data_IF_610158445532
#
_entry.id   IF_610158445532
#
_cell.length_a   1.000
_cell.length_b   1.000
_cell.length_c   1.000
_cell.angle_alpha   90.00
_cell.angle_beta   90.00
_cell.angle_gamma   90.00
#
_symmetry.space_group_name_H-M   'P 1'
#
loop_
_entity.id
_entity.type
_entity.pdbx_description
1 polymer ?
#
# COMPACT_ATOMS: atom_id res chain seq x y z
N UNK A 1 14.04 -23.02 -18.41
CA UNK A 1 13.70 -22.24 -16.95
C UNK A 1 13.73 -23.05 -15.74
N UNK A 2 14.73 -22.09 -15.03
CA UNK A 2 15.05 -22.98 -14.00
C UNK A 2 13.94 -23.47 -13.68
N UNK A 3 13.51 -24.36 -12.47
CA UNK A 3 12.75 -24.64 -11.25
C UNK A 3 12.58 -23.90 -10.62
N UNK A 4 12.20 -22.83 -9.82
CA UNK A 4 11.88 -22.04 -9.13
C UNK A 4 11.38 -22.39 -7.88
N UNK A 5 10.95 -23.54 -7.67
CA UNK A 5 10.58 -24.61 -6.49
C UNK A 5 9.47 -23.00 -5.47
N UNK A 6 9.01 -23.83 -4.70
CA UNK A 6 8.10 -23.38 -3.52
C UNK A 6 8.80 -21.87 -3.42
N UNK A 7 8.14 -20.82 -3.35
CA UNK A 7 8.47 -19.44 -2.87
C UNK A 7 9.03 -19.65 -1.16
N UNK A 8 9.91 -19.41 -0.71
CA UNK A 8 10.35 -19.53 0.72
C UNK A 8 9.33 -18.96 2.08
N UNK A 9 8.92 -17.89 2.07
CA UNK A 9 7.57 -17.42 2.96
C UNK A 9 6.18 -17.17 2.26
N UNK A 10 6.04 -16.87 1.50
CA UNK A 10 4.76 -16.77 0.89
C UNK A 10 4.05 -18.30 0.74
N UNK A 11 4.79 -19.21 -0.02
CA UNK A 11 5.14 -20.77 0.50
C UNK A 11 3.95 -21.52 -1.20
N UNK A 12 3.95 -20.07 -2.47
CA UNK A 12 3.78 -20.30 -3.26
C UNK A 12 4.61 -20.75 -4.64
N UNK A 13 3.84 -21.82 -5.59
CA UNK A 13 4.35 -21.31 -7.12
C UNK A 13 4.22 -20.91 -8.29
N UNK A 14 4.85 -21.01 -9.29
CA UNK A 14 4.64 -20.37 -10.67
C UNK A 14 3.08 -21.02 -10.74
N UNK A 15 2.23 -20.06 -10.83
CA UNK A 15 0.73 -20.29 -11.33
C UNK A 15 0.03 -20.36 -9.89
N UNK A 16 0.39 -20.45 -9.32
CA UNK A 16 -0.55 -20.09 -7.87
C UNK A 16 -1.15 -18.50 -7.73
N UNK A 17 -0.66 -17.68 -8.53
CA UNK A 17 -1.09 -16.27 -8.18
C UNK A 17 -1.20 -15.36 -9.32
N UNK A 18 -1.94 -14.64 -9.53
CA UNK A 18 -2.24 -14.08 -11.33
C UNK A 18 -1.13 -13.02 -10.91
N UNK A 19 -0.95 -12.31 -12.03
CA UNK A 19 0.04 -10.87 -12.52
C UNK A 19 -0.40 -9.55 -11.87
N UNK A 20 -1.63 -9.72 -11.53
CA UNK A 20 -2.22 -8.24 -10.53
C UNK A 20 -2.78 -8.77 -9.08
N UNK A 21 -1.93 -8.45 -7.98
CA UNK A 21 -1.63 -8.08 -6.81
C UNK A 21 -2.47 -7.46 -6.35
N UNK A 22 -3.06 -7.30 -5.04
CA UNK A 22 -3.42 -6.24 -4.44
C UNK A 22 -2.69 -6.72 -2.84
N UNK A 23 -1.88 -5.72 -2.14
CA UNK A 23 -1.24 -5.84 -0.89
C UNK A 23 -1.76 -5.02 0.45
N UNK A 24 -2.54 -5.58 0.86
CA UNK A 24 -3.13 -5.27 2.21
C UNK A 24 -1.66 -5.22 3.11
N UNK A 25 -1.90 -5.01 4.25
CA UNK A 25 -1.06 -5.17 5.65
C UNK A 25 -0.92 -6.25 6.29
N UNK A 26 -2.79 -6.24 6.88
CA UNK A 26 -3.41 -6.92 7.55
C UNK A 26 -3.70 -8.02 6.94
N UNK A 27 -3.51 -9.92 7.31
CA UNK A 27 -4.39 -10.76 6.93
C UNK A 27 -5.48 -10.76 6.73
N UNK A 28 -6.30 -10.22 7.95
CA UNK A 28 -7.73 -10.36 7.79
C UNK A 28 -8.61 -9.66 6.79
N UNK A 29 -8.05 -8.57 6.20
CA UNK A 29 -8.59 -7.99 4.66
C UNK A 29 -8.23 -8.59 3.76
N UNK A 30 -7.58 -9.70 3.43
CA UNK A 30 -7.35 -10.47 2.04
C UNK A 30 -8.47 -11.02 1.73
N UNK A 31 -9.75 -11.56 2.66
CA UNK A 31 -10.96 -12.16 2.34
C UNK A 31 -11.81 -11.09 2.17
N UNK A 32 -12.14 -10.04 2.64
CA UNK A 32 -12.70 -9.00 2.27
C UNK A 32 -12.29 -8.62 0.70
N UNK A 33 -10.94 -8.16 0.74
CA UNK A 33 -10.63 -8.11 -0.85
C UNK A 33 -10.73 -8.80 -2.11
N UNK A 34 -10.51 -10.45 -1.77
CA UNK A 34 -11.04 -11.44 -2.35
C UNK A 34 -12.55 -12.16 -2.78
N UNK A 35 -13.79 -11.30 -1.73
CA UNK A 35 -14.93 -11.40 -1.87
C UNK A 35 -15.12 -10.43 -3.06
N UNK A 36 -14.66 -9.77 -4.26
CA UNK A 36 -14.79 -8.84 -5.27
C UNK A 36 -14.10 -9.88 -5.90
N UNK A 37 -13.52 -10.64 -6.28
CA UNK A 37 -13.02 -11.24 -7.33
C UNK A 37 -14.47 -12.28 -7.94
N UNK A 38 -14.06 -12.79 -9.06
CA UNK A 38 -14.82 -14.22 -9.95
C UNK A 38 -14.31 -15.29 -9.24
N UNK A 39 -15.04 -16.00 -8.26
CA UNK A 39 -14.27 -17.82 -7.93
C UNK A 39 -13.09 -17.47 -7.03
N UNK A 40 -12.95 -16.55 -6.38
CA UNK A 40 -12.04 -16.96 -5.76
C UNK A 40 -11.70 -17.93 -4.36
N UNK A 41 -10.34 -18.31 -4.69
CA UNK A 41 -10.02 -19.40 -3.85
C UNK A 41 -8.78 -18.79 -2.91
N UNK A 42 -8.80 -19.47 -1.58
CA UNK A 42 -7.69 -19.50 -0.57
C UNK A 42 -6.46 -20.55 -1.14
N UNK A 43 -5.52 -19.97 -1.29
CA UNK A 43 -4.53 -20.29 -1.98
C UNK A 43 -3.59 -21.11 -0.50
N UNK A 44 -3.27 -20.06 0.19
CA UNK A 44 -3.00 -20.55 1.72
C UNK A 44 -2.29 -19.26 2.14
N UNK A 45 -1.93 -19.82 4.01
CA UNK A 45 -1.80 -18.65 4.56
C UNK A 45 -0.01 -19.40 5.75
N UNK A 46 1.03 -18.58 5.29
CA UNK A 46 2.01 -19.16 5.83
C UNK A 46 2.88 -17.54 6.66
N UNK A 47 2.73 -17.19 7.94
CA UNK A 47 3.60 -16.26 8.40
C UNK A 47 2.40 -15.02 8.63
N UNK A 48 2.84 -14.26 8.18
CA UNK A 48 1.48 -12.69 7.77
C UNK A 48 0.94 -12.78 6.41
N UNK A 49 1.21 -13.92 5.43
CA UNK A 49 1.47 -13.69 4.03
C UNK A 49 0.08 -14.48 4.47
N UNK A 50 -1.15 -14.19 4.04
CA UNK A 50 -2.27 -14.71 3.91
C UNK A 50 -3.06 -14.91 2.33
N UNK A 51 -3.09 -15.51 1.52
CA UNK A 51 -2.94 -15.34 -0.15
C UNK A 51 -4.25 -15.90 -0.90
N UNK A 52 -5.17 -15.13 -1.58
CA UNK A 52 -6.19 -15.61 -2.36
C UNK A 52 -6.01 -14.96 -3.60
N UNK A 53 -6.55 -16.45 -4.51
CA UNK A 53 -6.64 -15.68 -6.37
C UNK A 53 -8.22 -15.92 -6.57
N UNK A 54 -8.42 -15.19 -7.64
CA UNK A 54 -9.87 -15.47 -8.23
C UNK A 54 -9.46 -14.95 -9.59
N UNK A 55 -10.60 -13.98 -10.18
CA UNK A 55 -10.67 -13.45 -11.31
C UNK A 55 -11.47 -12.03 -11.39
N UNK A 56 -10.44 -11.17 -12.11
CA UNK A 56 -11.32 -9.97 -12.54
C UNK A 56 -11.01 -9.95 -13.80
N UNK A 57 -12.59 -9.34 -14.13
CA UNK A 57 -12.80 -9.02 -16.07
C UNK A 57 -12.09 -10.59 -16.80
N UNK A 58 -11.65 -11.78 -16.47
CA UNK A 58 -11.55 -12.89 -16.40
C UNK A 58 -9.76 -12.70 -16.85
N UNK A 59 -9.75 -12.13 -16.32
CA UNK A 59 -8.24 -12.08 -16.14
C UNK A 59 -7.56 -12.67 -14.44
N UNK A 60 -6.35 -13.17 -14.01
CA UNK A 60 -5.96 -13.75 -13.00
C UNK A 60 -5.51 -12.46 -12.11
N UNK A 61 -6.22 -12.76 -11.06
CA UNK A 61 -6.21 -11.62 -9.90
C UNK A 61 -5.80 -12.74 -8.84
N UNK A 62 -5.05 -12.08 -7.79
CA UNK A 62 -4.21 -12.55 -6.45
C UNK A 62 -4.65 -11.38 -5.09
N UNK A 63 -4.78 -11.53 -3.70
CA UNK A 63 -4.52 -10.79 -3.06
C UNK A 63 -3.34 -11.68 -1.80
N UNK A 64 -2.56 -10.61 -1.18
CA UNK A 64 -1.67 -11.53 -0.41
C UNK A 64 -1.06 -10.40 0.90
N UNK A 65 -1.66 -10.55 2.07
CA UNK A 65 -1.27 -9.61 3.34
C UNK A 65 0.69 -9.61 3.47
N UNK A 66 1.14 -8.43 3.85
CA UNK A 66 2.18 -8.38 4.11
C UNK A 66 2.88 -8.00 5.30
N UNK A 67 1.62 -8.33 6.25
CA UNK A 67 1.85 -7.48 7.80
C UNK A 67 2.79 -6.44 7.58
N UNK A 68 3.27 -5.99 8.52
CA UNK A 68 3.61 -4.29 8.71
C UNK A 68 4.94 -4.07 8.79
N UNK A 69 5.26 -3.06 7.72
CA UNK A 69 6.61 -2.96 7.63
C UNK A 69 7.25 -2.45 6.44
N UNK A 70 8.52 -2.48 5.99
CA UNK A 70 8.89 -2.67 4.47
C UNK A 70 9.47 -3.83 4.32
N UNK A 71 10.31 -4.61 5.92
CA UNK A 71 11.32 -5.86 5.08
C UNK A 71 10.21 -7.19 4.85
N UNK A 72 9.18 -6.93 5.45
CA UNK A 72 8.17 -8.23 5.16
C UNK A 72 7.62 -7.70 4.05
N UNK A 73 7.01 -6.09 3.58
CA UNK A 73 6.48 -5.88 2.22
C UNK A 73 7.46 -6.67 0.94
N UNK A 74 8.63 -6.10 1.58
CA UNK A 74 9.95 -6.41 0.00
C UNK A 74 9.91 -7.71 0.25
N UNK A 75 9.63 -8.55 0.86
CA UNK A 75 10.13 -10.18 0.96
C UNK A 75 8.24 -10.86 -0.25
N UNK A 76 7.44 -10.21 0.38
CA UNK A 76 6.18 -10.56 -0.23
C UNK A 76 6.41 -10.20 -1.95
N UNK A 77 6.91 -9.05 -2.15
CA UNK A 77 7.12 -8.23 -3.46
C UNK A 77 7.99 -9.62 -4.66
N UNK A 78 8.94 -9.56 -3.78
CA UNK A 78 9.97 -10.46 -4.02
C UNK A 78 9.79 -11.54 -4.61
N UNK A 79 9.21 -12.47 -3.66
CA UNK A 79 8.64 -13.89 -4.15
C UNK A 79 7.58 -13.57 -4.85
N UNK A 80 6.41 -12.68 -5.12
CA UNK A 80 5.23 -12.99 -5.78
C UNK A 80 5.88 -12.54 -7.52
N UNK A 81 6.87 -11.50 -7.24
CA UNK A 81 7.45 -11.17 -9.07
C UNK A 81 7.97 -12.80 -9.14
N UNK A 82 8.96 -13.27 -8.77
CA UNK A 82 9.45 -14.17 -9.17
C UNK A 82 8.64 -15.31 -9.72
N UNK A 83 7.41 -15.68 -8.99
CA UNK A 83 6.66 -16.33 -9.47
C UNK A 83 5.54 -15.86 -10.58
N UNK A 84 5.85 -14.34 -11.37
CA UNK A 84 5.28 -13.77 -12.72
C UNK A 84 3.91 -12.55 -11.97
N UNK A 85 3.93 -12.14 -10.70
CA UNK A 85 3.32 -10.89 -10.57
C UNK A 85 3.99 -9.50 -11.07
N UNK A 86 3.66 -9.10 -11.87
CA UNK A 86 3.62 -7.35 -12.08
C UNK A 86 3.34 -6.48 -12.09
N UNK A 87 2.42 -6.64 -11.62
CA UNK A 87 1.31 -5.27 -10.99
C UNK A 87 1.03 -5.48 -10.22
N UNK A 88 1.18 -4.72 -8.88
CA UNK A 88 0.85 -4.33 -7.76
C UNK A 88 0.04 -3.00 -6.83
N UNK A 89 -1.11 -3.43 -6.21
CA UNK A 89 -1.98 -2.31 -5.41
C UNK A 89 -1.89 -2.39 -4.48
N UNK A 90 -1.12 -1.67 -3.52
CA UNK A 90 -1.21 -1.38 -2.03
C UNK A 90 -2.67 -1.26 -1.75
N UNK A 91 -3.36 -1.94 -0.84
CA UNK A 91 -4.50 -1.00 -0.05
C UNK A 91 -4.10 -1.16 1.70
N UNK A 92 -3.74 0.20 1.72
CA UNK A 92 -3.56 0.13 3.36
C UNK A 92 -4.69 1.05 4.33
N UNK A 93 -4.15 1.18 5.54
CA UNK A 93 -5.13 2.64 6.63
C UNK A 93 -3.64 3.45 6.50
N UNK A 94 -4.42 4.70 6.92
CA UNK A 94 -3.51 5.65 7.54
C UNK A 94 -3.77 6.53 8.17
N UNK A 95 -3.18 7.27 9.37
CA UNK A 95 -2.99 8.36 9.92
C UNK A 95 -3.03 9.62 9.12
N UNK A 96 -3.94 10.70 8.65
CA UNK A 96 -3.71 11.91 8.05
C UNK A 96 -2.87 13.09 8.91
N UNK A 97 -2.02 13.68 7.89
CA UNK A 97 -1.26 14.53 8.75
C UNK A 97 -1.92 16.48 8.23
N UNK A 98 -2.18 16.23 6.81
CA UNK A 98 -3.05 17.43 6.15
C UNK A 98 -4.40 17.37 7.09
N UNK A 99 -4.63 18.96 7.78
CA UNK A 99 -6.05 19.19 8.01
C UNK A 99 -7.19 18.79 7.54
N UNK A 100 -7.30 19.17 5.97
CA UNK A 100 -8.36 18.41 5.11
C UNK A 100 -8.12 16.86 5.01
N UNK A 101 -7.31 16.23 5.21
CA UNK A 101 -7.62 14.95 4.88
C UNK A 101 -8.15 14.12 6.44
N UNK A 102 -9.62 13.79 6.26
CA UNK A 102 -10.60 13.17 7.19
C UNK A 102 -10.25 12.06 7.26
N UNK A 103 -10.86 11.35 8.49
CA UNK A 103 -11.02 9.71 8.55
C UNK A 103 -12.46 9.72 7.62
N UNK A 104 -12.36 8.29 6.99
CA UNK A 104 -13.68 7.79 6.06
C UNK A 104 -12.63 8.39 4.62
N UNK A 105 -11.82 9.40 4.19
CA UNK A 105 -11.60 9.72 2.83
C UNK A 105 -10.56 8.43 2.58
N UNK A 106 -10.00 8.53 1.57
CA UNK A 106 -8.83 8.32 0.35
C UNK A 106 -8.03 8.41 0.39
N UNK A 107 -6.81 8.38 0.59
CA UNK A 107 -5.03 8.95 0.27
C UNK A 107 -4.73 8.08 -1.08
N UNK A 108 -4.48 8.97 -1.95
CA UNK A 108 -3.42 7.70 -3.14
C UNK A 108 -2.20 8.70 -3.07
N UNK A 109 -1.48 7.60 -2.94
CA UNK A 109 -0.14 8.18 -2.64
C UNK A 109 0.86 8.25 -4.29
N UNK A 110 1.19 9.75 -4.42
CA UNK A 110 1.80 10.45 -5.61
C UNK A 110 3.66 10.16 -5.42
N UNK A 111 4.07 9.82 -4.17
CA UNK A 111 5.77 9.62 -3.47
C UNK A 111 5.48 9.16 -2.05
N UNK A 112 6.17 8.83 -1.87
CA UNK A 112 6.76 8.28 -0.21
C UNK A 112 8.19 9.05 0.42
N UNK A 113 8.01 9.33 1.29
CA UNK A 113 9.47 9.53 1.90
C UNK A 113 10.09 8.37 2.60
N UNK A 114 11.69 8.42 2.20
CA UNK A 114 11.90 7.40 2.65
C UNK A 114 12.27 7.42 4.15
N UNK A 115 11.71 7.90 5.17
CA UNK A 115 11.89 7.49 6.54
C UNK A 115 11.80 6.33 7.22
N UNK A 116 12.53 5.27 6.37
CA UNK A 116 12.48 3.66 6.41
C UNK A 116 14.04 3.26 6.05
N UNK A 117 14.37 2.05 6.10
CA UNK A 117 15.71 1.70 6.15
C UNK A 117 15.38 0.52 4.88
N UNK A 118 14.58 0.23 4.76
CA UNK A 118 14.41 -0.94 3.82
C UNK A 118 14.93 -0.80 2.25
N UNK A 119 14.58 0.68 1.43
CA UNK A 119 14.35 0.90 0.42
C UNK A 119 15.79 1.65 0.43
N UNK A 120 16.41 1.73 1.81
CA UNK A 120 17.87 1.99 1.18
C UNK A 120 18.83 0.96 1.18
N UNK A 121 18.74 -0.50 1.33
CA UNK A 121 18.98 -1.77 0.75
C UNK A 121 18.97 -1.48 -0.81
N UNK A 122 17.91 -1.29 -1.07
CA UNK A 122 17.92 -1.23 -3.10
C UNK A 122 18.31 -0.81 -3.98
N UNK A 123 18.07 0.96 -3.28
CA UNK A 123 18.62 2.18 -3.79
C UNK A 123 19.20 3.04 -3.11
N UNK A 124 19.94 3.88 -3.66
CA UNK A 124 20.33 5.29 -3.01
C UNK A 124 19.29 6.08 -2.78
N UNK A 125 19.75 7.12 -1.38
CA UNK A 125 19.02 7.82 -1.26
C UNK A 125 18.53 9.00 -1.88
N UNK A 126 18.68 9.56 -2.82
CA UNK A 126 18.89 10.54 -3.94
C UNK A 126 17.62 9.66 -4.98
N UNK A 127 17.76 7.96 -4.89
CA UNK A 127 16.60 7.60 -5.62
C UNK A 127 14.88 7.75 -5.22
N UNK A 128 14.10 8.49 -5.68
CA UNK A 128 12.62 8.78 -5.32
C UNK A 128 12.10 7.72 -4.76
N UNK A 129 10.92 7.71 -4.04
CA UNK A 129 10.08 6.73 -4.02
C UNK A 129 8.85 7.05 -4.31
N UNK A 130 8.62 7.11 -5.59
CA UNK A 130 7.33 7.20 -6.49
C UNK A 130 6.80 5.82 -6.80
N UNK A 131 5.38 6.25 -7.28
CA UNK A 131 4.50 4.56 -7.32
C UNK A 131 4.72 4.90 -9.35
N UNK A 132 4.41 4.03 -9.74
CA UNK A 132 3.71 3.50 -11.43
C UNK A 132 2.51 4.97 -11.62
N UNK A 133 3.08 5.68 -12.62
CA UNK A 133 2.12 6.73 -12.78
C UNK A 133 0.59 6.37 -13.40
N UNK A 134 0.53 5.42 -14.00
CA UNK A 134 -0.88 4.74 -14.61
C UNK A 134 -1.37 4.12 -13.31
N UNK A 135 -0.79 3.59 -12.28
CA UNK A 135 -1.75 2.99 -11.37
C UNK A 135 -1.93 4.19 -10.31
N UNK A 136 -1.37 5.08 -10.31
CA UNK A 136 -1.62 6.59 -9.03
C UNK A 136 -3.00 7.15 -10.19
N UNK A 137 -3.20 7.49 -11.20
CA UNK A 137 -4.26 7.66 -11.99
C UNK A 137 -5.22 6.72 -12.37
N UNK A 138 -4.94 5.72 -11.76
CA UNK A 138 -6.41 4.51 -12.11
C UNK A 138 -6.91 4.60 -10.72
N UNK A 139 -6.04 4.59 -9.68
CA UNK A 139 -6.47 5.03 -8.16
C UNK A 139 -7.14 6.24 -8.06
N UNK A 140 -6.77 7.16 -8.68
CA UNK A 140 -7.49 8.51 -8.35
C UNK A 140 -8.66 8.45 -8.81
N UNK A 141 -8.59 8.04 -10.15
CA UNK A 141 -10.17 8.19 -11.15
C UNK A 141 -10.96 7.10 -10.77
N UNK A 142 -10.97 5.98 -10.61
CA UNK A 142 -11.61 4.72 -9.53
C UNK A 142 -12.29 5.92 -8.30
N UNK A 143 -11.82 6.23 -7.73
CA UNK A 143 -11.96 6.84 -6.42
C UNK A 143 -13.28 8.44 -6.47
N UNK A 144 -12.25 8.72 -8.11
CA UNK A 144 -13.46 10.14 -8.14
C UNK A 144 -14.93 9.45 -8.96
N UNK A 145 -14.89 8.72 -10.15
CA UNK A 145 -15.81 8.13 -10.03
C UNK A 145 -16.77 7.42 -9.40
N UNK A 146 -16.50 6.88 -8.07
CA UNK A 146 -16.97 5.77 -7.34
C UNK A 146 -18.05 6.82 -6.03
N UNK A 147 -17.47 8.43 -6.24
CA UNK A 147 -18.05 9.35 -5.52
C UNK A 147 -16.85 9.73 -3.95
N UNK A 148 -15.99 9.05 -4.32
CA UNK A 148 -15.21 8.70 -2.88
C UNK A 148 -14.41 10.39 -2.79
N UNK A 149 -14.16 10.91 -1.48
CA UNK A 149 -13.11 12.25 -1.12
C UNK A 149 -12.49 11.54 -1.04
N UNK A 150 -11.36 12.11 -2.56
CA UNK A 150 -9.90 11.32 -2.77
C UNK A 150 -8.53 13.23 -2.51
N UNK A 151 -7.72 12.89 -1.84
CA UNK A 151 -6.41 13.45 -1.85
C UNK A 151 -5.55 13.05 -2.28
N UNK A 152 -4.48 13.27 -3.36
CA UNK A 152 -3.74 13.04 -3.88
C UNK A 152 -2.16 13.66 -3.47
N UNK A 153 -0.99 13.36 -2.65
CA UNK A 153 -0.20 13.46 -2.71
C UNK A 153 1.14 12.84 -2.24
N UNK A 154 2.11 13.23 -1.22
CA UNK A 154 3.66 12.96 -0.65
C UNK A 154 2.87 11.84 1.02
N UNK A 155 2.84 10.84 1.11
CA UNK A 155 2.97 10.06 2.02
C UNK A 155 4.08 10.24 2.70
N UNK A 156 4.12 10.27 4.08
CA UNK A 156 5.26 9.40 5.10
C UNK A 156 4.94 8.08 5.76
N UNK A 157 6.61 7.04 4.89
CA UNK A 157 6.56 6.28 5.27
C UNK A 157 7.90 5.69 6.96
N UNK A 158 7.33 4.91 7.20
CA UNK A 158 8.48 5.36 8.36
C UNK A 158 8.33 3.38 9.21
N UNK A 159 9.45 3.23 9.99
CA UNK A 159 9.55 1.87 10.36
C UNK A 159 9.17 2.56 12.03
N UNK A 160 9.51 3.37 12.40
CA UNK A 160 8.39 3.20 13.65
C UNK A 160 7.13 3.95 14.01
N UNK A 161 6.25 2.96 14.33
CA UNK A 161 5.13 3.13 14.49
C UNK A 161 4.95 4.27 15.94
N UNK A 162 5.49 4.05 17.11
CA UNK A 162 5.32 4.69 18.22
C UNK A 162 6.44 5.93 18.22
N UNK A 163 7.43 6.17 17.41
CA UNK A 163 8.08 7.16 17.15
C UNK A 163 7.56 8.43 16.84
N UNK A 164 6.12 8.03 16.11
CA UNK A 164 5.30 9.45 15.90
C UNK A 164 4.15 9.46 17.23
N UNK A 165 3.45 8.14 17.68
CA UNK A 165 2.00 8.37 18.43
C UNK A 165 2.66 8.71 19.58
N UNK A 166 4.24 8.65 19.92
CA UNK A 166 4.78 8.33 21.20
C UNK A 166 5.79 8.88 21.47
N UNK A 167 6.03 10.18 20.64
CA UNK A 167 7.50 10.49 20.41
C UNK A 167 8.40 10.57 21.40
N UNK A 168 7.84 11.35 22.44
CA UNK A 168 8.66 11.78 23.79
C UNK A 168 8.77 10.65 24.56
N UNK A 169 8.75 9.28 24.42
CA UNK A 169 9.28 8.57 25.55
C UNK A 169 10.48 7.73 24.23
N UNK A 170 10.69 8.53 23.41
CA UNK A 170 12.03 8.17 22.33
C UNK A 170 12.91 9.49 23.04
N UNK A 171 14.67 8.42 22.81
CA UNK A 171 15.53 9.03 23.21
C UNK A 171 16.01 10.29 22.62
N UNK A 172 15.19 10.14 21.16
CA UNK A 172 15.35 10.87 19.61
C UNK A 172 14.42 11.86 19.26
N UNK A 173 13.17 11.89 20.49
CA UNK A 173 12.18 12.98 20.67
C UNK A 173 12.45 14.27 20.13
N UNK A 174 13.50 15.08 19.83
CA UNK A 174 13.83 15.94 18.90
C UNK A 174 13.68 16.22 17.49
N UNK A 175 14.24 15.36 17.18
CA UNK A 175 14.63 14.89 15.27
C UNK A 175 13.05 14.26 15.17
N UNK A 176 12.76 13.83 16.07
CA UNK A 176 11.24 12.90 15.88
C UNK A 176 9.76 14.33 15.12
N UNK A 177 10.13 15.42 16.33
CA UNK A 177 9.06 16.30 16.35
C UNK A 177 9.83 17.27 15.20
N UNK A 178 11.00 17.41 15.16
CA UNK A 178 11.63 18.29 13.97
C UNK A 178 10.71 18.25 12.27
N UNK A 179 11.42 16.65 12.30
CA UNK A 179 10.65 15.80 10.82
C UNK A 179 9.39 16.01 10.64
N UNK A 180 8.48 15.73 11.57
CA UNK A 180 7.06 16.01 11.84
C UNK A 180 6.68 16.82 10.94
N UNK A 181 7.11 18.35 12.32
CA UNK A 181 6.86 19.78 11.64
C UNK A 181 7.11 19.85 10.23
N UNK A 182 8.64 19.30 9.52
CA UNK A 182 9.18 19.70 8.47
C UNK A 182 7.86 19.12 7.54
N UNK A 183 7.65 17.86 7.72
CA UNK A 183 6.31 17.08 6.53
C UNK A 183 5.12 17.94 6.91
N UNK A 184 4.80 18.62 8.17
CA UNK A 184 3.49 19.25 8.00
C UNK A 184 3.49 20.57 6.63
N UNK A 185 4.68 21.45 6.92
CA UNK A 185 4.99 22.34 6.56
C UNK A 185 5.08 22.06 4.72
N UNK A 186 5.66 20.91 4.65
CA UNK A 186 5.63 20.44 2.87
C UNK A 186 4.44 19.79 2.40
N UNK A 187 3.20 19.99 3.31
CA UNK A 187 2.04 19.43 2.83
C UNK A 187 1.77 18.06 2.84
N UNK A 188 2.41 16.75 3.06
CA UNK A 188 2.40 15.77 3.52
C UNK A 188 1.01 15.18 3.76
N UNK A 189 0.59 14.81 3.02
CA UNK A 189 -0.75 13.81 3.36
C UNK A 189 -1.29 13.08 4.53
N UNK A 190 -0.39 12.16 4.83
CA UNK A 190 -0.86 11.19 5.48
C UNK A 190 0.52 10.19 5.62
N UNK A 191 0.64 9.42 6.98
CA UNK A 191 1.40 8.56 7.31
C UNK A 191 1.48 7.26 7.24
N UNK A 192 1.91 6.46 7.15
CA UNK A 192 2.00 4.83 6.70
C UNK A 192 3.15 4.37 6.81
N UNK A 193 3.97 3.05 6.78
CA UNK A 193 4.75 2.40 6.61
C UNK A 193 5.05 1.19 5.35
N UNK A 194 4.81 1.03 4.44
CA UNK A 194 5.35 0.42 3.33
C UNK A 194 5.28 1.04 1.92
N UNK A 195 5.03 1.93 1.85
CA UNK A 195 4.87 2.60 0.10
C UNK A 195 6.33 2.49 -0.30
N UNK A 196 7.42 3.31 0.31
CA UNK A 196 8.33 3.95 -0.18
C UNK A 196 9.21 2.84 -0.29
N UNK A 197 9.08 1.69 0.56
CA UNK A 197 10.00 0.81 0.27
C UNK A 197 9.49 -0.12 -1.01
N UNK A 198 8.18 -0.32 -1.00
CA UNK A 198 7.37 -0.94 -2.21
C UNK A 198 7.60 -0.62 -3.50
N UNK A 199 7.79 0.47 -3.44
CA UNK A 199 7.86 1.84 -4.92
C UNK A 199 8.99 1.55 -5.33
N UNK A 200 10.47 1.41 -4.16
CA UNK A 200 11.75 1.83 -4.35
C UNK A 200 11.92 -0.03 -5.15
N UNK A 201 11.45 -0.97 -3.97
CA UNK A 201 11.66 -2.55 -4.73
C UNK A 201 11.03 -2.76 -5.76
N UNK A 202 9.74 -2.17 -6.27
CA UNK A 202 9.14 -2.43 -7.83
C UNK A 202 10.11 -2.06 -8.47
N UNK A 203 10.40 -0.56 -9.00
CA UNK A 203 11.18 0.11 -9.52
C UNK A 203 13.15 -1.11 -9.85
N UNK A 204 13.35 -1.41 -8.38
CA UNK A 204 14.57 -2.10 -8.50
C UNK A 204 13.70 -3.70 -9.59
N UNK A 205 12.65 -3.97 -8.89
CA UNK A 205 12.42 -5.95 -10.00
C UNK A 205 11.54 -5.14 -11.30
N UNK A 206 11.46 -3.96 -11.79
CA UNK A 206 11.23 -3.78 -13.15
C UNK A 206 9.06 -3.71 -13.44
N UNK A 207 9.18 -3.73 -12.05
CA UNK A 207 7.55 -4.58 -11.95
C UNK A 207 6.85 -3.02 -11.54
N UNK A 208 5.21 -2.68 -11.76
CA UNK A 208 4.34 -1.54 -11.20
C UNK A 208 4.26 -1.56 -9.78
N UNK A 209 4.02 -0.29 -9.56
CA UNK A 209 3.55 -0.34 -7.99
C UNK A 209 2.38 0.75 -7.45
N UNK A 210 1.77 0.56 -6.75
CA UNK A 210 1.24 2.10 -6.21
C UNK A 210 0.17 2.07 -5.06
N UNK A 211 -0.21 2.89 -4.66
CA UNK A 211 -1.14 2.45 -3.05
C UNK A 211 -2.22 3.54 -2.85
N UNK A 212 -3.01 3.21 -2.33
CA UNK A 212 -3.82 3.59 -1.89
C UNK A 212 -4.53 3.21 -0.40
N UNK A 213 -5.23 4.55 0.53
CA UNK A 213 -5.11 4.06 1.80
C UNK A 213 -6.58 4.61 2.43
N UNK A 214 -7.69 4.03 3.38
CA UNK A 214 -8.34 4.21 4.05
C UNK A 214 -7.74 5.10 5.47
N UNK A 215 -8.58 6.86 5.58
CA UNK A 215 -8.35 7.32 6.37
C UNK A 215 -8.94 6.84 8.05
N UNK A 216 -7.72 6.48 8.76
CA UNK A 216 -8.20 5.76 10.12
C UNK A 216 -8.93 7.01 10.78
N UNK A 217 -7.24 8.16 10.85
CA UNK A 217 -7.37 8.73 12.32
C UNK A 217 -6.82 10.30 11.84
N UNK A 218 -6.91 11.61 12.15
CA UNK A 218 -6.05 12.82 12.15
C UNK A 218 -5.28 13.18 13.14
N UNK A 219 -4.24 12.98 13.52
CA UNK A 219 -3.30 13.28 14.41
C UNK A 219 -3.22 14.72 14.81
N UNK A 220 -3.08 15.29 13.60
CA UNK A 220 -3.13 17.06 13.84
C UNK A 220 -4.06 17.64 14.47
N UNK A 221 -5.70 16.49 13.74
CA UNK A 221 -7.19 17.46 14.19
C UNK A 221 -7.43 16.88 15.40
N UNK A 222 -6.73 15.81 15.93
CA UNK A 222 -7.03 15.92 17.05
C UNK A 222 -6.23 16.78 18.24
N UNK A 223 -5.13 17.02 17.88
CA UNK A 223 -4.51 17.89 18.84
C UNK A 223 -4.85 19.57 18.55
N UNK A 224 -5.59 19.55 17.86
CA UNK A 224 -6.21 20.98 17.59
C UNK A 224 -7.53 20.73 18.46
N UNK A 225 -7.92 19.45 18.33
CA UNK A 225 -9.47 19.79 19.29
C UNK A 225 -10.72 19.72 17.65
N UNK A 226 -10.13 19.41 17.08
CA UNK A 226 -11.20 19.36 15.82
C UNK A 226 -12.16 18.42 15.69
N UNK A 227 -13.14 18.57 15.43
CA UNK A 227 -14.19 17.46 14.91
C UNK A 227 -13.60 16.20 14.30
N UNK A 228 -14.23 14.95 14.47
CA UNK A 228 -13.49 14.00 13.97
C UNK A 228 -13.72 12.74 14.16
N UNK A 229 -14.85 11.76 13.51
CA UNK A 229 -15.74 10.59 13.89
C UNK A 229 -14.23 9.41 13.20
N UNK A 230 -13.81 9.27 13.95
CA UNK A 230 -12.65 7.52 13.73
C UNK A 230 -13.36 6.56 12.81
N UNK A 231 -13.17 6.10 12.19
CA UNK A 231 -13.39 4.52 11.12
C UNK A 231 -12.65 3.51 11.02
N UNK A 232 -12.47 2.37 11.39
CA UNK A 232 -11.78 1.06 10.85
C UNK A 232 -12.43 0.39 9.46
N UNK A 233 -13.14 1.06 8.92
CA UNK A 233 -14.00 0.57 7.64
C UNK A 233 -13.32 1.17 6.33
N UNK A 234 -12.46 0.03 6.12
CA UNK A 234 -11.63 0.24 5.00
C UNK A 234 -12.36 -0.24 3.53
N UNK A 235 -13.47 -0.42 3.56
CA UNK A 235 -14.34 -0.54 2.12
C UNK A 235 -14.19 0.31 1.20
N UNK A 236 -13.93 1.40 1.55
CA UNK A 236 -13.64 2.48 0.78
C UNK A 236 -12.41 2.33 -0.37
N UNK A 237 -11.47 2.20 0.45
CA UNK A 237 -10.10 2.18 -0.21
C UNK A 237 -10.18 0.92 -0.99
N UNK A 238 -10.84 -0.41 -0.35
CA UNK A 238 -11.01 -1.50 -1.05
C UNK A 238 -11.48 -1.79 -2.55
N UNK A 239 -13.07 -0.55 -2.72
CA UNK A 239 -13.44 -0.20 -3.72
C UNK A 239 -12.61 -0.09 -4.80
N UNK A 240 -12.00 1.29 -4.49
CA UNK A 240 -10.89 2.11 -5.31
C UNK A 240 -9.88 1.08 -5.55
N UNK A 241 -9.10 0.22 -4.98
CA UNK A 241 -8.32 -0.32 -5.41
C UNK A 241 -8.83 -1.49 -6.45
N UNK A 242 -9.89 -2.01 -5.97
CA UNK A 242 -10.67 -3.02 -7.12
C UNK A 242 -11.22 -2.22 -8.31
N UNK A 243 -11.51 -1.33 -8.38
CA UNK A 243 -11.89 -0.34 -9.61
C UNK A 243 -10.94 -0.26 -10.32
N UNK A 244 -9.74 0.24 -9.76
CA UNK A 244 -8.15 1.13 -9.98
C UNK A 244 -7.52 -0.53 -10.97
N UNK A 245 -7.98 -1.50 -10.49
CA UNK A 245 -6.93 -2.89 -10.87
C UNK A 245 -8.10 -2.91 -13.01
N UNK A 246 -9.52 -3.09 -12.32
CA UNK A 246 -9.96 -3.37 -13.22
C UNK A 246 -9.79 -2.06 -14.44
N UNK A 247 -9.56 -1.30 -14.35
CA UNK A 247 -9.37 0.42 -15.24
C UNK A 247 -7.80 -0.78 -16.15
N UNK A 248 -6.91 -0.54 -14.97
CA UNK A 248 -5.17 -1.44 -15.51
C UNK A 248 -5.30 -2.71 -16.38
N UNK A 249 -6.24 -3.64 -16.03
CA UNK A 249 -6.97 -4.74 -16.73
C UNK A 249 -7.01 -4.46 -17.98
N UNK A 250 -8.14 -3.52 -18.29
CA UNK A 250 -8.76 -3.05 -19.72
C UNK A 250 -7.55 -2.22 -20.29
N UNK A 251 -6.85 -1.41 -19.56
CA UNK A 251 -5.60 -0.91 -20.19
C UNK A 251 -4.78 -1.97 -20.62
N UNK A 252 -3.90 -2.68 -20.42
CA UNK A 252 -3.19 -3.88 -20.77
C UNK A 252 -3.70 -4.70 -21.96
N UNK A 253 -5.08 -5.02 -21.78
CA UNK A 253 -5.31 -5.41 -23.15
C UNK A 253 -5.76 -5.14 -24.41
N UNK A 254 -5.48 -3.97 -24.29
CA UNK A 254 -5.73 -2.95 -25.51
C UNK A 254 -4.37 -2.66 -26.06
N UNK A 255 -3.06 -3.29 -25.04
CA UNK A 255 -1.35 -3.10 -25.75
C UNK A 255 -1.45 -4.55 -26.62
#
# INVERSE_FOLDING_TARGET
>A
MQDIGTQVHIRCNEGDVGRYVFLPGDPGRCESIAAHFDNPIHVGMNREYNIYTGTLLGQKVSVCSTGIGGPSASIAMEELTAIGADTFIRIGTCGGIDLNVLPGDVVVATGAIRYEHTSLEYAPIEFPAVPNLDIAMALKNAGEELGYRIHTGVVQCKDSFYGQHAPEKSPVYYDLLQKWESWKRLGVKASEMESAALFVVASALGVRCGSCFHVVWNQEREKLVMSMDMTDDTSSAIRVGIEAMKHLILADMKK
#
